data_IF_450092810055
#
_entry.id   IF_450092810055
#
_cell.length_a   1.000
_cell.length_b   1.000
_cell.length_c   1.000
_cell.angle_alpha   90.00
_cell.angle_beta   90.00
_cell.angle_gamma   90.00
#
_symmetry.space_group_name_H-M   'P 1'
#
loop_
_entity.id
_entity.type
_entity.pdbx_description
1 polymer ?
#
# COMPACT_ATOMS: atom_id res chain seq x y z
N UNK A 1 1.11 -11.93 18.90
CA UNK A 1 1.57 -10.89 18.30
C UNK A 1 2.49 -9.76 19.30
N UNK A 2 3.09 -8.85 18.58
CA UNK A 2 4.18 -8.26 19.50
C UNK A 2 3.87 -6.89 19.91
N UNK A 3 3.85 -6.70 21.32
CA UNK A 3 3.62 -5.12 22.09
C UNK A 3 4.15 -4.05 21.02
N UNK A 4 3.41 -3.48 20.50
CA UNK A 4 4.18 -1.87 19.21
C UNK A 4 4.14 -1.08 20.77
N UNK A 5 5.70 -0.24 20.65
CA UNK A 5 5.39 1.13 21.47
C UNK A 5 4.93 2.01 20.87
N UNK A 6 3.77 2.46 20.84
CA UNK A 6 3.10 3.58 20.48
C UNK A 6 3.96 4.92 20.44
N UNK A 7 5.01 5.44 21.24
CA UNK A 7 5.77 6.35 21.39
C UNK A 7 7.19 6.43 20.83
N UNK A 8 7.50 5.42 20.07
CA UNK A 8 8.27 5.15 18.82
C UNK A 8 7.66 5.68 17.35
N UNK A 9 8.63 6.14 16.33
CA UNK A 9 7.63 6.21 15.03
C UNK A 9 7.59 5.53 14.07
N UNK A 10 6.40 5.63 13.34
CA UNK A 10 6.01 5.03 12.45
C UNK A 10 5.97 5.25 11.32
N UNK A 11 6.57 4.20 10.23
CA UNK A 11 6.93 4.26 8.78
C UNK A 11 5.63 4.08 7.96
N UNK A 12 5.43 5.25 6.99
CA UNK A 12 4.43 5.36 6.11
C UNK A 12 5.09 4.80 4.90
N UNK A 13 4.77 3.89 3.80
CA UNK A 13 5.25 4.51 2.54
C UNK A 13 4.30 4.84 1.56
N UNK A 14 4.28 5.54 0.41
CA UNK A 14 3.68 6.43 -0.47
C UNK A 14 3.00 7.14 0.73
N UNK A 15 2.98 8.03 1.25
CA UNK A 15 2.09 8.94 2.02
C UNK A 15 1.62 9.66 2.24
N UNK A 16 1.72 10.08 0.57
CA UNK A 16 1.27 11.25 -0.42
C UNK A 16 0.30 10.65 -1.12
N UNK A 17 0.19 9.67 -1.13
CA UNK A 17 -1.03 8.98 -1.62
C UNK A 17 -2.35 8.57 -0.99
N UNK A 18 -3.49 8.21 -1.78
CA UNK A 18 -5.30 8.27 -1.31
C UNK A 18 -5.25 7.90 -0.13
N UNK A 19 -4.97 6.31 0.17
CA UNK A 19 -5.06 5.82 1.40
C UNK A 19 -4.17 6.14 2.18
N UNK A 20 -3.11 6.20 1.95
CA UNK A 20 -1.84 6.26 3.08
C UNK A 20 -2.14 8.08 3.42
N UNK A 21 -2.51 8.89 2.67
CA UNK A 21 -2.92 10.18 3.23
C UNK A 21 -4.36 10.22 4.48
N UNK A 22 -5.29 9.45 4.61
CA UNK A 22 -6.31 8.82 5.55
C UNK A 22 -5.43 8.18 6.81
N UNK A 23 -4.39 7.32 6.37
CA UNK A 23 -4.13 6.85 7.64
C UNK A 23 -2.74 7.89 8.09
N UNK A 24 -2.29 8.46 7.27
CA UNK A 24 -0.90 9.50 8.09
C UNK A 24 -1.90 10.43 9.04
N UNK A 25 -3.16 11.08 8.39
CA UNK A 25 -3.99 11.77 9.03
C UNK A 25 -4.50 11.58 10.06
N UNK A 26 -4.55 9.86 10.20
CA UNK A 26 -4.90 9.24 11.75
C UNK A 26 -3.95 9.15 12.61
N UNK A 27 -3.07 8.30 12.39
CA UNK A 27 -1.52 8.77 13.25
C UNK A 27 -1.46 9.75 13.80
N UNK A 28 -1.17 11.04 13.09
CA UNK A 28 -1.04 13.03 13.52
C UNK A 28 -2.08 12.81 14.46
N UNK A 29 -3.19 12.27 14.64
CA UNK A 29 -4.62 12.68 15.40
C UNK A 29 -4.09 11.94 16.39
N UNK A 30 -3.77 10.58 16.78
CA UNK A 30 -3.36 9.90 17.67
C UNK A 30 -2.44 10.45 18.09
N UNK A 31 -1.54 11.31 17.93
CA UNK A 31 -0.17 11.88 18.64
C UNK A 31 1.10 11.26 17.87
N UNK A 32 1.26 10.21 17.27
CA UNK A 32 2.21 9.81 16.53
C UNK A 32 3.23 10.42 15.76
N UNK A 33 4.35 10.08 16.15
CA UNK A 33 5.31 10.28 14.75
C UNK A 33 5.71 9.82 14.15
N UNK A 34 5.60 10.26 12.72
CA UNK A 34 5.59 9.41 11.25
C UNK A 34 6.51 9.65 10.40
N UNK A 35 6.92 8.74 10.07
CA UNK A 35 8.29 8.76 9.05
C UNK A 35 7.74 8.45 7.68
N UNK A 36 7.10 9.65 6.69
CA UNK A 36 6.45 9.61 5.80
C UNK A 36 7.45 9.30 4.10
N UNK A 37 7.69 8.14 4.21
CA UNK A 37 8.69 7.82 2.92
C UNK A 37 7.71 8.28 1.58
N UNK A 38 8.52 9.12 0.75
CA UNK A 38 7.62 9.71 -0.43
C UNK A 38 9.10 9.68 -1.53
N UNK A 39 8.75 9.72 -3.14
CA UNK A 39 9.68 9.65 -3.67
C UNK A 39 9.83 11.28 -4.03
N UNK A 40 9.33 12.45 -3.88
CA UNK A 40 9.90 13.61 -4.17
C UNK A 40 9.11 14.46 -2.47
N UNK A 41 10.36 14.04 -1.40
CA UNK A 41 9.97 15.19 -0.52
C UNK A 41 10.04 16.86 -0.65
N UNK A 42 10.63 17.03 -1.47
CA UNK A 42 11.18 18.58 -1.67
C UNK A 42 9.46 18.77 -2.57
N UNK A 43 8.92 18.34 -3.05
CA UNK A 43 7.36 18.97 -3.75
C UNK A 43 6.29 18.95 -2.64
N UNK A 44 5.98 20.30 -2.58
CA UNK A 44 5.19 21.04 -1.36
C UNK A 44 4.11 21.09 -2.27
N UNK A 45 3.70 20.85 -3.52
CA UNK A 45 2.26 20.90 -4.32
C UNK A 45 1.73 19.12 -3.23
N UNK A 46 2.42 18.25 -2.93
CA UNK A 46 2.26 17.38 -2.56
C UNK A 46 1.58 16.98 -1.22
N UNK A 47 3.14 17.44 -0.40
CA UNK A 47 3.54 17.63 0.92
C UNK A 47 2.28 18.43 1.60
N UNK A 48 2.29 19.53 1.08
CA UNK A 48 1.48 20.56 2.02
C UNK A 48 0.23 20.36 2.91
N UNK A 49 -0.33 19.63 2.33
CA UNK A 49 -1.68 18.89 3.01
C UNK A 49 -1.19 18.12 4.39
N UNK A 50 -0.42 17.56 4.20
CA UNK A 50 -0.19 16.87 5.31
C UNK A 50 0.17 17.30 6.42
N UNK A 51 0.88 18.71 6.03
CA UNK A 51 2.39 19.42 6.56
C UNK A 51 0.50 20.41 7.52
N UNK A 52 -0.21 20.75 7.03
CA UNK A 52 -1.31 21.27 7.18
C UNK A 52 -1.67 20.44 8.09
N UNK A 53 -1.72 19.19 8.24
CA UNK A 53 -2.41 18.34 9.09
C UNK A 53 -2.41 18.01 10.51
N UNK A 54 -0.46 18.15 10.23
CA UNK A 54 0.38 17.48 11.03
C UNK A 54 0.38 19.23 12.00
N UNK A 55 0.76 20.27 11.38
CA UNK A 55 0.83 21.60 12.49
C UNK A 55 -0.66 21.71 13.11
N UNK A 56 -1.67 21.51 12.44
CA UNK A 56 -3.24 21.29 14.02
C UNK A 56 -3.24 19.25 14.33
N UNK A 57 -2.31 18.60 14.67
CA UNK A 57 -2.35 17.58 15.31
C UNK A 57 -1.31 17.90 16.59
N UNK A 58 -1.63 16.52 17.51
CA UNK A 58 -0.74 16.23 18.44
C UNK A 58 0.82 15.63 18.03
N UNK A 59 0.40 14.74 16.97
CA UNK A 59 1.30 13.93 15.89
C UNK A 59 2.71 15.13 15.38
N UNK A 60 3.76 14.34 14.82
CA UNK A 60 4.72 15.10 13.93
C UNK A 60 4.94 14.11 12.86
N UNK A 61 5.43 15.00 11.99
CA UNK A 61 5.99 13.96 10.44
C UNK A 61 7.16 14.36 10.49
N UNK A 62 8.02 13.56 9.23
CA UNK A 62 8.75 13.62 9.24
C UNK A 62 9.17 13.17 7.69
N UNK A 63 9.87 13.67 6.38
CA UNK A 63 9.89 13.51 5.44
C UNK A 63 11.24 12.36 4.81
N UNK A 64 11.34 11.03 4.35
CA UNK A 64 12.30 10.88 3.60
C UNK A 64 12.05 10.57 1.83
N UNK A 65 13.12 10.82 1.49
CA UNK A 65 12.82 10.02 0.15
C UNK A 65 13.00 8.69 0.00
N UNK A 66 12.24 8.15 -0.30
CA UNK A 66 12.49 6.81 -0.98
C UNK A 66 11.60 6.26 -1.93
N UNK A 67 11.76 4.82 -2.94
CA UNK A 67 11.63 4.83 -3.92
C UNK A 67 11.39 3.00 -4.13
N UNK A 68 9.90 2.69 -4.57
CA UNK A 68 10.13 1.31 -4.38
C UNK A 68 11.04 0.24 -5.40
N UNK A 69 11.96 0.76 -6.39
CA UNK A 69 12.82 0.14 -7.36
C UNK A 69 14.25 0.60 -6.57
N UNK A 70 14.38 1.41 -5.64
CA UNK A 70 15.72 2.02 -5.55
C UNK A 70 16.03 1.26 -4.26
N UNK A 71 16.94 -0.03 -4.16
CA UNK A 71 17.53 -0.85 -2.73
C UNK A 71 17.96 0.40 -2.16
N UNK A 72 17.53 -0.11 -0.63
CA UNK A 72 17.97 0.68 0.58
C UNK A 72 16.79 1.89 0.90
N UNK A 73 16.48 2.41 0.06
CA UNK A 73 16.08 3.99 -0.04
C UNK A 73 15.36 3.90 1.18
N UNK A 74 14.39 2.67 1.45
CA UNK A 74 13.99 2.94 3.03
C UNK A 74 14.36 2.84 3.93
N UNK A 75 15.76 2.65 3.98
CA UNK A 75 16.50 2.50 5.66
C UNK A 75 16.49 3.12 6.28
N UNK A 76 16.76 4.84 6.26
CA UNK A 76 16.80 5.80 6.68
C UNK A 76 15.19 5.93 7.28
N UNK A 77 14.08 5.63 6.71
CA UNK A 77 12.74 5.90 6.94
C UNK A 77 12.68 4.76 8.25
N UNK A 78 13.06 3.81 8.12
CA UNK A 78 12.49 2.90 8.78
C UNK A 78 13.69 2.50 10.32
N UNK A 79 14.80 3.57 10.27
CA UNK A 79 15.40 3.19 11.79
C UNK A 79 14.47 3.95 12.80
N UNK A 80 14.55 3.22 14.29
CA UNK A 80 13.75 3.52 14.86
C UNK A 80 12.42 3.30 14.68
N UNK A 81 11.85 2.89 14.00
CA UNK A 81 10.40 2.50 13.60
C UNK A 81 9.95 1.10 14.31
N UNK A 82 9.03 0.61 15.00
CA UNK A 82 8.41 -0.53 15.47
C UNK A 82 7.63 -1.19 14.76
N UNK A 83 6.60 -0.17 13.79
CA UNK A 83 5.62 -0.13 13.17
C UNK A 83 6.13 0.42 11.93
N UNK A 84 5.63 -0.01 10.53
CA UNK A 84 5.60 -0.14 9.19
C UNK A 84 4.32 -0.34 8.67
N UNK A 85 3.76 1.14 8.17
CA UNK A 85 2.54 0.59 7.27
C UNK A 85 3.00 0.65 5.93
N UNK A 86 3.32 -0.01 4.72
CA UNK A 86 3.26 -0.28 3.69
C UNK A 86 2.69 -0.20 2.67
N UNK A 87 2.23 0.90 2.11
CA UNK A 87 0.92 0.88 1.46
C UNK A 87 1.13 1.42 0.01
N UNK A 88 2.84 1.78 0.10
CA UNK A 88 2.99 2.01 -1.74
C UNK A 88 2.99 0.82 -2.30
N UNK A 89 2.28 0.96 -3.50
CA UNK A 89 2.18 -0.42 -4.62
C UNK A 89 1.71 0.72 -5.94
N UNK A 90 2.48 0.23 -7.00
CA UNK A 90 2.15 0.71 -8.41
C UNK A 90 0.55 0.26 -8.43
N UNK A 91 -0.28 1.73 -8.94
CA UNK A 91 -1.50 0.84 -9.94
C UNK A 91 -1.48 2.19 -11.01
N UNK A 92 -1.24 1.09 -11.99
CA UNK A 92 -1.87 2.37 -13.36
C UNK A 92 -3.01 1.68 -14.23
N UNK A 93 -3.75 1.93 -14.85
CA UNK A 93 -4.37 2.08 -16.04
C UNK A 93 -3.81 1.70 -17.40
N UNK A 94 -2.70 2.51 -17.12
CA UNK A 94 -1.82 2.82 -18.27
C UNK A 94 -0.49 1.50 -18.68
N UNK A 95 -1.15 0.14 -18.81
CA UNK A 95 -0.15 -0.99 -19.11
C UNK A 95 0.36 -0.99 -20.00
N UNK A 96 2.05 -1.06 -20.36
CA UNK A 96 2.40 -1.39 -21.10
C UNK A 96 3.49 -2.35 -21.56
N UNK A 97 3.84 -2.64 -20.28
CA UNK A 97 4.32 -4.27 -20.33
C UNK A 97 4.11 -4.57 -18.67
N UNK A 98 3.73 -5.95 -18.52
CA UNK A 98 3.07 -6.09 -17.07
C UNK A 98 3.99 -5.92 -16.38
N UNK A 99 4.98 -6.98 -16.95
CA UNK A 99 5.92 -7.57 -15.87
C UNK A 99 6.64 -5.99 -15.28
N UNK A 100 7.12 -5.31 -16.23
CA UNK A 100 7.50 -3.89 -15.65
C UNK A 100 6.93 -3.03 -15.08
N UNK A 101 6.17 -2.79 -15.38
CA UNK A 101 4.68 -2.13 -15.02
C UNK A 101 4.07 -2.11 -13.72
N UNK A 102 4.08 -3.43 -13.11
CA UNK A 102 3.07 -3.74 -12.16
C UNK A 102 3.77 -4.73 -11.27
N UNK A 103 4.39 -5.97 -11.72
CA UNK A 103 4.89 -6.93 -11.44
C UNK A 103 6.39 -6.51 -10.90
N UNK A 104 7.50 -6.05 -11.09
CA UNK A 104 8.59 -5.76 -10.81
C UNK A 104 8.40 -4.92 -9.27
N UNK A 105 7.74 -3.59 -9.81
CA UNK A 105 7.74 -2.38 -8.84
C UNK A 105 6.55 -3.47 -7.51
N UNK A 106 5.83 -3.74 -7.82
CA UNK A 106 5.38 -4.55 -6.66
C UNK A 106 6.22 -5.67 -5.82
N UNK A 107 6.45 -6.53 -6.35
CA UNK A 107 7.23 -7.59 -5.75
C UNK A 107 8.77 -6.93 -4.81
N UNK A 108 9.65 -6.26 -5.63
CA UNK A 108 10.40 -5.83 -5.96
C UNK A 108 10.59 -4.43 -4.32
N UNK A 109 9.71 -4.11 -4.64
CA UNK A 109 8.76 -2.97 -3.64
C UNK A 109 8.44 -3.15 -2.45
N UNK A 110 8.24 -4.55 -2.63
CA UNK A 110 8.00 -5.27 -1.23
C UNK A 110 9.05 -5.46 -0.29
N UNK A 111 10.00 -6.57 -1.18
CA UNK A 111 11.24 -6.92 -0.72
C UNK A 111 12.12 -6.01 -0.30
N UNK A 112 11.75 -4.41 -1.21
CA UNK A 112 12.73 -3.53 -0.71
C UNK A 112 12.69 -2.95 0.59
N UNK A 113 11.08 -2.72 0.97
CA UNK A 113 10.51 -2.48 2.57
C UNK A 113 10.95 -3.19 3.39
N UNK A 114 10.61 -4.84 3.28
CA UNK A 114 10.63 -5.59 4.23
C UNK A 114 11.85 -5.83 4.74
N UNK A 115 12.89 -6.14 3.67
CA UNK A 115 14.47 -5.90 4.37
C UNK A 115 14.88 -4.68 5.25
N UNK A 116 14.71 -3.79 4.28
CA UNK A 116 14.84 -2.45 5.28
C UNK A 116 14.44 -2.71 6.97
N UNK A 117 12.83 -3.30 7.08
CA UNK A 117 12.19 -3.84 8.22
C UNK A 117 13.20 -4.99 8.74
N UNK A 118 14.08 -5.98 8.26
CA UNK A 118 14.69 -6.93 8.73
C UNK A 118 16.06 -6.06 9.06
N UNK A 119 16.50 -5.25 8.78
CA UNK A 119 18.18 -4.75 8.21
C UNK A 119 18.38 -4.22 9.54
N UNK A 120 16.93 -3.50 10.02
CA UNK A 120 17.10 -2.34 11.86
C UNK A 120 16.75 -2.90 12.99
N UNK A 121 16.29 -4.04 12.78
CA UNK A 121 15.94 -4.88 14.03
C UNK A 121 14.87 -4.05 14.96
N UNK A 122 14.73 -3.09 14.89
CA UNK A 122 13.24 -2.24 15.61
C UNK A 122 12.29 -2.31 15.36
N UNK A 123 11.89 -2.80 13.98
CA UNK A 123 10.38 -3.22 13.61
C UNK A 123 10.07 -4.72 14.13
N UNK A 124 8.60 -4.49 14.87
CA UNK A 124 7.98 -5.46 15.65
C UNK A 124 6.51 -6.04 14.59
N UNK A 125 6.24 -5.21 13.55
CA UNK A 125 4.93 -5.84 13.08
C UNK A 125 5.43 -4.62 11.63
N UNK A 126 4.83 -5.33 10.35
CA UNK A 126 4.30 -4.91 9.36
C UNK A 126 3.11 -5.01 8.57
N UNK A 127 2.56 -4.11 8.31
CA UNK A 127 1.04 -3.95 7.68
C UNK A 127 1.39 -3.46 6.30
N UNK A 128 0.99 -4.78 5.40
CA UNK A 128 0.97 -4.43 4.44
C UNK A 128 -0.40 -4.03 3.56
N UNK A 129 -0.31 -3.24 2.98
CA UNK A 129 -1.91 -3.14 2.39
C UNK A 129 -1.56 -4.13 1.07
N UNK A 130 -2.75 -4.71 0.66
CA UNK A 130 -2.51 -5.80 -0.30
C UNK A 130 -3.94 -5.31 -1.44
N UNK A 131 -4.70 -6.51 -1.37
CA UNK A 131 -6.00 -6.34 -1.95
C UNK A 131 -7.27 -7.65 -2.16
N UNK A 132 -8.00 -7.24 -1.97
CA UNK A 132 -8.96 -8.09 -2.46
C UNK A 132 -8.68 -9.31 -4.05
N UNK A 133 -7.69 -8.67 -4.56
CA UNK A 133 -7.08 -9.04 -5.95
C UNK A 133 -6.43 -9.92 -5.56
N UNK A 134 -5.20 -10.16 -4.49
CA UNK A 134 -5.16 -11.10 -4.13
C UNK A 134 -5.61 -12.59 -3.68
N UNK A 135 -6.97 -12.67 -3.49
CA UNK A 135 -7.42 -13.83 -2.98
C UNK A 135 -8.13 -14.14 -4.46
N UNK A 136 -8.74 -13.55 -5.20
CA UNK A 136 -9.35 -14.11 -6.60
C UNK A 136 -9.00 -13.24 -7.75
N UNK A 137 -9.40 -13.65 -9.44
CA UNK A 137 -8.70 -12.55 -10.52
C UNK A 137 -9.88 -12.69 -11.06
N UNK A 138 -11.11 -13.49 -10.98
CA UNK A 138 -12.34 -13.46 -11.81
C UNK A 138 -13.69 -13.14 -10.76
N UNK A 139 -14.50 -12.70 -11.08
CA UNK A 139 -15.51 -13.14 -10.12
C UNK A 139 -16.36 -14.63 -9.94
N UNK A 140 -15.97 -14.99 -11.40
CA UNK A 140 -16.71 -16.44 -11.07
C UNK A 140 -15.81 -17.46 -10.45
N UNK A 141 -14.74 -16.66 -9.65
CA UNK A 141 -13.78 -18.00 -9.04
C UNK A 141 -14.48 -18.08 -7.72
N UNK A 142 -15.30 -17.26 -7.26
CA UNK A 142 -16.48 -17.34 -6.02
C UNK A 142 -17.03 -18.63 -5.98
N UNK A 143 -17.39 -19.41 -7.59
CA UNK A 143 -18.50 -20.53 -7.67
C UNK A 143 -17.80 -21.27 -6.68
N UNK A 144 -16.23 -21.21 -7.02
CA UNK A 144 -15.01 -22.59 -6.74
C UNK A 144 -14.99 -22.40 -4.79
N UNK A 145 -15.07 -21.49 -4.28
CA UNK A 145 -14.73 -21.37 -2.68
C UNK A 145 -15.59 -22.28 -2.01
N UNK A 146 -15.62 -22.41 -0.92
CA UNK A 146 -16.14 -23.22 0.06
C UNK A 146 -17.62 -21.64 0.88
N UNK A 147 -18.45 -22.61 0.56
CA UNK A 147 -19.87 -21.38 0.72
C UNK A 147 -19.65 -20.41 -0.44
N UNK A 148 -19.13 -20.11 -1.14
CA UNK A 148 -19.15 -19.41 -2.36
C UNK A 148 -18.69 -17.95 -2.03
N UNK A 149 -17.86 -17.91 -0.38
CA UNK A 149 -17.71 -16.99 0.11
C UNK A 149 -15.81 -16.60 -0.24
N UNK A 150 -15.16 -15.50 -0.47
CA UNK A 150 -14.13 -14.91 -0.73
C UNK A 150 -13.58 -14.52 1.02
N UNK A 151 -12.36 -15.42 1.92
CA UNK A 151 -11.73 -14.96 2.38
C UNK A 151 -10.29 -15.07 2.64
N UNK A 152 -9.78 -14.34 3.49
CA UNK A 152 -8.13 -14.32 3.44
C UNK A 152 -7.02 -15.13 3.14
N UNK A 153 -8.19 -16.71 3.56
CA UNK A 153 -7.53 -18.02 3.60
C UNK A 153 -7.35 -18.96 2.18
N UNK A 154 -7.87 -17.87 1.62
CA UNK A 154 -7.97 -18.21 -0.30
C UNK A 154 -6.83 -17.54 -0.87
N UNK A 155 -6.42 -17.89 -2.12
CA UNK A 155 -5.58 -17.49 -2.94
C UNK A 155 -5.80 -17.25 -4.37
N UNK A 156 -5.92 -16.48 -4.86
CA UNK A 156 -6.07 -16.64 -6.74
C UNK A 156 -4.55 -16.79 -7.03
N UNK A 157 -5.60 -18.08 -8.10
CA UNK A 157 -4.99 -19.07 -8.99
C UNK A 157 -5.05 -18.85 -10.14
N UNK A 158 -5.75 -17.96 -10.68
CA UNK A 158 -6.18 -17.90 -12.24
C UNK A 158 -5.63 -16.32 -12.64
N UNK A 159 -5.03 -15.40 -11.84
CA UNK A 159 -4.54 -14.75 -12.95
C UNK A 159 -2.95 -14.61 -13.19
N UNK A 160 -2.59 -14.26 -14.03
CA UNK A 160 -1.31 -14.30 -15.13
C UNK A 160 -0.57 -12.93 -15.42
N UNK A 161 0.08 -13.11 -16.09
CA UNK A 161 0.70 -11.74 -16.63
C UNK A 161 -0.46 -11.28 -18.10
N UNK A 162 -0.80 -12.11 -18.93
CA UNK A 162 -1.75 -12.34 -20.09
C UNK A 162 -3.06 -11.83 -19.29
N UNK A 163 -3.13 -12.29 -18.34
CA UNK A 163 -4.72 -12.11 -17.54
C UNK A 163 -4.85 -11.95 -16.22
N UNK A 164 -5.74 -10.40 -15.86
CA UNK A 164 -5.79 -9.85 -14.96
C UNK A 164 -3.71 -9.12 -14.41
N UNK A 165 -3.60 -8.78 -15.18
CA UNK A 165 -1.88 -8.48 -14.44
C UNK A 165 -2.00 -8.00 -13.02
N UNK A 166 -2.81 -7.20 -12.94
CA UNK A 166 -2.89 -6.72 -11.32
C UNK A 166 -3.19 -7.31 -10.33
N UNK A 167 -4.17 -7.89 -10.75
CA UNK A 167 -3.95 -9.22 -9.72
C UNK A 167 -3.11 -9.60 -9.49
N UNK A 168 -2.57 -10.50 -10.43
CA UNK A 168 -1.32 -11.38 -10.59
C UNK A 168 -0.12 -10.62 -9.21
N UNK A 169 0.23 -9.12 -9.95
CA UNK A 169 1.21 -8.33 -9.14
C UNK A 169 0.69 -8.27 -7.14
N UNK A 170 -0.44 -8.08 -7.15
CA UNK A 170 -0.80 -8.10 -5.27
C UNK A 170 -0.97 -9.75 -5.18
N UNK A 171 -0.76 -10.89 -6.18
CA UNK A 171 -0.86 -11.70 -5.15
C UNK A 171 0.79 -12.49 -4.83
N UNK A 172 1.39 -12.21 -5.95
CA UNK A 172 2.70 -12.50 -6.06
C UNK A 172 3.55 -11.23 -4.57
N UNK A 173 3.19 -10.04 -4.73
CA UNK A 173 3.67 -9.33 -3.60
C UNK A 173 3.27 -9.79 -2.36
N UNK A 174 1.84 -10.21 -1.83
CA UNK A 174 1.43 -10.50 -0.91
C UNK A 174 2.32 -12.23 -0.26
N UNK A 175 2.24 -13.09 -1.72
CA UNK A 175 3.31 -14.17 -1.05
C UNK A 175 4.70 -13.85 -0.49
N UNK A 176 5.49 -12.59 -1.08
CA UNK A 176 6.76 -12.64 -0.95
C UNK A 176 6.40 -12.28 0.41
N UNK A 177 5.55 -11.61 0.98
CA UNK A 177 5.56 -10.63 2.10
C UNK A 177 5.59 -11.39 3.39
N UNK A 178 4.73 -12.44 3.01
CA UNK A 178 4.14 -14.01 4.23
C UNK A 178 5.66 -14.47 3.90
N UNK A 179 5.98 -15.00 2.54
CA UNK A 179 7.36 -15.80 2.76
C UNK A 179 8.55 -15.52 3.41
N UNK A 180 8.83 -13.63 3.23
CA UNK A 180 10.03 -13.03 3.77
C UNK A 180 9.64 -13.20 5.56
N UNK A 181 8.44 -12.77 5.98
CA UNK A 181 7.87 -13.18 7.72
C UNK A 181 8.59 -14.29 8.01
N UNK A 182 7.95 -15.55 7.23
CA UNK A 182 8.47 -16.61 8.23
C UNK A 182 9.36 -17.38 7.84
N UNK A 183 10.97 -16.31 7.22
CA UNK A 183 12.20 -16.52 6.80
C UNK A 183 12.85 -15.90 8.30
N UNK A 184 12.08 -15.17 9.27
CA UNK A 184 12.98 -14.38 10.43
C UNK A 184 12.21 -14.76 11.48
N UNK A 185 12.14 -13.68 12.42
CA UNK A 185 11.31 -14.03 13.85
C UNK A 185 11.38 -12.34 14.36
N UNK A 186 11.96 -11.61 13.86
CA UNK A 186 12.14 -9.99 13.98
C UNK A 186 10.75 -9.30 14.35
N UNK A 187 10.11 -9.81 13.42
CA UNK A 187 8.67 -8.81 12.96
C UNK A 187 7.56 -9.75 12.02
N UNK A 188 6.39 -9.69 12.78
CA UNK A 188 4.84 -10.08 12.47
C UNK A 188 4.46 -9.41 11.05
N UNK A 189 3.51 -10.03 10.25
CA UNK A 189 3.03 -9.54 9.48
C UNK A 189 1.43 -9.35 9.48
N UNK A 190 0.94 -8.18 9.05
CA UNK A 190 -0.67 -8.11 9.07
C UNK A 190 -0.74 -7.44 7.83
N UNK A 191 -1.82 -8.37 7.05
CA UNK A 191 -2.12 -8.04 5.37
C UNK A 191 -3.56 -7.33 5.62
N UNK A 192 -4.05 -6.53 4.67
CA UNK A 192 -5.12 -5.82 4.51
C UNK A 192 -5.47 -6.21 3.26
N UNK A 193 -6.51 -6.44 3.07
CA UNK A 193 -7.01 -6.83 1.43
C UNK A 193 -8.45 -6.07 1.24
N UNK A 194 -7.91 -4.99 0.71
CA UNK A 194 -9.62 -3.70 0.64
C UNK A 194 -9.24 -4.00 -0.87
N UNK A 195 -11.36 -3.81 -1.69
CA UNK A 195 -11.40 -3.70 -1.91
C UNK A 195 -11.69 -2.25 -2.73
N UNK A 196 -12.81 -1.81 -3.87
CA UNK A 196 -12.28 -0.66 -4.39
C UNK A 196 -13.04 0.18 -3.33
N UNK A 197 -12.05 1.36 -2.93
CA UNK A 197 -11.78 2.19 -1.77
C UNK A 197 -12.25 2.92 -2.16
N UNK A 198 -13.63 4.05 -1.65
CA UNK A 198 -14.24 5.07 -2.12
C UNK A 198 -14.15 6.66 -1.05
N UNK A 199 -14.21 7.66 -0.88
CA UNK A 199 -14.17 8.46 -0.23
C UNK A 199 -13.34 9.69 -0.31
N UNK A 200 -13.51 10.75 0.31
CA UNK A 200 -12.76 11.90 0.00
C UNK A 200 -11.11 11.86 0.43
N UNK A 201 -10.33 12.35 -0.71
CA UNK A 201 -8.80 11.84 -0.33
C UNK A 201 -8.46 13.43 0.87
N UNK A 202 -7.31 13.08 1.01
CA UNK A 202 -6.71 14.50 2.10
C UNK A 202 -6.06 15.44 0.41
N UNK A 203 -5.58 15.48 0.01
CA UNK A 203 -5.41 16.10 -1.37
C UNK A 203 -6.59 16.31 -2.55
N UNK A 204 -7.62 17.18 -2.64
CA UNK A 204 -8.69 17.39 -3.36
C UNK A 204 -8.03 16.94 -4.71
N UNK A 205 -6.96 17.40 -5.38
CA UNK A 205 -6.30 17.00 -6.90
C UNK A 205 -5.55 15.80 -6.81
N UNK A 206 -5.81 14.71 -6.01
CA UNK A 206 -5.66 13.51 -6.10
C UNK A 206 -5.45 13.14 -7.25
N UNK A 207 -4.30 12.25 -8.02
CA UNK A 207 -4.59 11.57 -8.80
C UNK A 207 -4.49 10.09 -9.16
N UNK A 208 -5.58 9.30 -8.11
CA UNK A 208 -5.68 8.34 -7.77
C UNK A 208 -6.43 7.71 -8.55
N UNK A 209 -6.03 6.39 -9.74
CA UNK A 209 -6.99 5.40 -10.54
C UNK A 209 -8.44 5.77 -10.06
N UNK A 210 -8.24 5.19 -8.98
CA UNK A 210 -10.17 5.04 -7.84
C UNK A 210 -10.73 6.94 -8.74
N UNK A 211 -9.97 8.02 -8.51
CA UNK A 211 -10.57 9.15 -8.55
C UNK A 211 -10.97 9.57 -10.38
N UNK A 212 -9.87 8.69 -10.92
CA UNK A 212 -10.58 8.88 -12.36
C UNK A 212 -11.81 8.10 -12.63
N UNK A 213 -11.45 6.26 -12.07
CA UNK A 213 -12.70 5.85 -12.44
C UNK A 213 -13.96 6.58 -11.94
N UNK A 214 -14.05 6.97 -10.72
CA UNK A 214 -15.27 8.05 -9.96
C UNK A 214 -15.88 8.83 -11.18
N UNK A 215 -14.65 9.98 -11.68
CA UNK A 215 -15.11 11.10 -12.55
C UNK A 215 -15.20 10.38 -13.47
N UNK A 216 -15.05 9.51 -14.04
CA UNK A 216 -15.54 8.13 -15.42
C UNK A 216 -16.97 8.21 -15.55
N UNK A 217 -17.12 7.78 -13.96
CA UNK A 217 -18.83 7.49 -13.86
C UNK A 217 -20.01 8.57 -13.08
N UNK A 218 -19.28 9.26 -12.89
CA UNK A 218 -19.88 10.71 -12.59
C UNK A 218 -20.03 11.99 -13.76
N UNK A 219 -19.16 11.72 -14.74
CA UNK A 219 -19.43 12.30 -15.68
C UNK A 219 -19.85 11.74 -17.39
N UNK A 220 -20.25 10.47 -17.03
CA UNK A 220 -21.19 9.67 -18.22
C UNK A 220 -20.27 9.38 -19.04
N UNK A 221 -18.91 8.97 -18.65
CA UNK A 221 -17.83 8.69 -19.71
C UNK A 221 -18.27 6.64 -19.47
N UNK A 222 -18.89 6.66 -18.49
CA UNK A 222 -18.88 4.92 -18.66
C UNK A 222 -20.47 4.70 -19.20
N UNK A 223 -21.18 5.58 -19.32
CA UNK A 223 -22.41 5.67 -19.46
C UNK A 223 -22.75 3.81 -20.53
N UNK A 224 -22.04 3.45 -21.18
CA UNK A 224 -22.01 2.17 -21.91
C UNK A 224 -21.69 1.20 -21.38
N UNK A 225 -21.37 1.00 -19.79
CA UNK A 225 -21.01 -0.03 -19.05
C UNK A 225 -19.88 0.43 -17.63
N UNK A 226 -20.10 -0.26 -16.59
CA UNK A 226 -18.90 -0.03 -16.15
C UNK A 226 -18.18 -0.79 -16.22
N UNK A 227 -16.49 -1.17 -16.05
CA UNK A 227 -15.64 -1.97 -16.07
C UNK A 227 -15.87 -3.26 -14.90
N UNK A 228 -16.03 -4.49 -14.83
CA UNK A 228 -15.94 -5.17 -13.63
C UNK A 228 -15.01 -5.35 -12.94
N UNK A 229 -15.07 -5.49 -12.03
CA UNK A 229 -14.17 -5.18 -10.86
C UNK A 229 -14.27 -6.46 -10.02
#
# INVERSE_FOLDING_TARGET
>A
MKKIDQSKPVMVTGATGYVAGRLVEKLLKEGMTVHAAVRSPENQEKTKYLDAIAANSPGSIKYFKADLLEEGSFDAATQGCELIFHTASPFTLSIKDPQKDLIDPALKGTQNVLNAATKFGSGKRVVVTSSCAAIYGDAKDTLSMPNQTMTEDVWNTTSSLDHQPYSYSKTLAEKEAWKMMKAQEQWDVVVVNPSFVIGPGINPHGTSETFEIMKMMGNGDMKMGAPAF
#
